data_IF_220797388398
#
_entry.id   IF_220797388398
#
_cell.length_a   1.000
_cell.length_b   1.000
_cell.length_c   1.000
_cell.angle_alpha   90.00
_cell.angle_beta   90.00
_cell.angle_gamma   90.00
#
_symmetry.space_group_name_H-M   'P 1'
#
loop_
_entity.id
_entity.type
_entity.pdbx_description
1 polymer ?
#
# COMPACT_ATOMS: atom_id res chain seq x y z
N UNK A 1 34.86 -5.10 -24.42
CA UNK A 1 33.15 -5.66 -24.77
C UNK A 1 32.67 -4.90 -23.85
N UNK A 2 31.70 -3.93 -24.55
CA UNK A 2 30.10 -3.26 -23.74
C UNK A 2 29.22 -4.54 -22.46
N UNK A 3 28.47 -4.27 -21.65
CA UNK A 3 27.77 -2.77 -21.34
C UNK A 3 26.63 -3.26 -20.10
N UNK A 4 26.51 -2.50 -19.67
CA UNK A 4 25.20 -2.19 -18.51
C UNK A 4 24.76 -3.32 -17.91
N UNK A 5 24.62 -3.23 -16.81
CA UNK A 5 23.33 -2.72 -15.71
C UNK A 5 23.63 -3.00 -14.32
N UNK A 6 23.81 -1.55 -13.56
CA UNK A 6 22.88 -1.27 -12.93
C UNK A 6 22.05 -1.69 -11.65
N UNK A 7 22.48 -1.12 -10.50
CA UNK A 7 22.50 0.03 -9.86
C UNK A 7 22.88 -0.17 -8.34
N UNK A 8 24.20 0.77 -7.86
CA UNK A 8 24.33 0.48 -6.59
C UNK A 8 23.17 0.81 -5.57
N UNK A 9 23.19 -0.30 -4.86
CA UNK A 9 21.43 -0.09 -3.68
C UNK A 9 22.63 0.97 -2.69
N UNK A 10 22.60 2.32 -2.74
CA UNK A 10 22.58 3.38 -2.26
C UNK A 10 21.88 3.85 -1.02
N UNK A 11 21.69 3.40 0.28
CA UNK A 11 21.13 4.00 1.52
C UNK A 11 19.98 5.38 0.92
N UNK A 12 18.79 4.35 1.10
CA UNK A 12 17.97 5.28 1.79
C UNK A 12 17.05 4.86 3.21
N UNK A 13 18.03 4.75 3.83
CA UNK A 13 17.66 4.88 5.71
C UNK A 13 17.16 5.96 5.44
N UNK A 14 15.53 6.78 5.07
CA UNK A 14 14.94 7.89 6.31
C UNK A 14 13.68 7.85 5.27
N UNK A 15 12.75 8.11 6.16
CA UNK A 15 11.50 8.16 7.03
C UNK A 15 10.43 7.02 7.16
N UNK A 16 10.72 7.03 8.39
CA UNK A 16 9.94 6.23 9.03
C UNK A 16 9.88 7.51 10.74
N UNK A 17 10.44 8.24 11.08
CA UNK A 17 10.67 8.98 12.04
C UNK A 17 9.53 10.50 12.58
N UNK A 18 8.48 10.07 12.38
CA UNK A 18 7.28 10.66 12.60
C UNK A 18 5.52 9.88 12.99
N UNK A 19 5.73 8.82 13.68
CA UNK A 19 4.27 8.38 14.14
C UNK A 19 4.36 8.59 15.74
N UNK A 20 4.77 9.34 16.62
CA UNK A 20 4.31 9.82 17.69
C UNK A 20 4.19 10.93 18.25
N UNK A 21 2.80 11.39 18.10
CA UNK A 21 2.59 12.43 19.21
C UNK A 21 1.55 12.93 18.03
N UNK A 22 0.04 12.73 18.95
CA UNK A 22 -1.22 13.67 18.37
C UNK A 22 -1.60 14.07 17.17
N UNK A 23 -2.50 13.50 17.33
CA UNK A 23 -4.34 13.36 17.22
C UNK A 23 -4.99 12.29 18.01
N UNK A 24 -5.57 12.74 19.32
CA UNK A 24 -6.53 12.15 19.42
C UNK A 24 -7.92 12.94 18.26
N UNK A 25 -8.85 12.20 17.89
CA UNK A 25 -9.93 12.17 17.53
C UNK A 25 -10.42 10.57 16.81
N UNK A 26 -11.47 10.15 17.98
CA UNK A 26 -12.54 9.22 17.56
C UNK A 26 -13.43 9.74 16.92
N UNK A 27 -13.66 9.50 15.18
CA UNK A 27 -14.46 9.63 14.71
C UNK A 27 -15.22 8.62 13.35
N UNK A 28 -15.48 7.73 13.19
CA UNK A 28 -16.80 7.07 12.71
C UNK A 28 -15.94 6.12 11.48
N UNK A 29 -15.47 4.90 12.15
CA UNK A 29 -16.12 3.78 11.06
C UNK A 29 -17.27 4.24 10.40
N UNK A 30 -17.29 3.86 8.93
CA UNK A 30 -17.65 4.51 7.94
C UNK A 30 -18.13 2.87 7.01
N UNK A 31 -18.38 1.96 7.65
CA UNK A 31 -18.82 0.64 7.02
C UNK A 31 -19.73 1.33 5.65
N UNK A 32 -19.35 1.32 5.05
CA UNK A 32 -19.74 2.04 3.34
C UNK A 32 -18.88 0.37 2.76
N UNK A 33 -19.75 -0.34 2.63
CA UNK A 33 -19.78 -1.98 1.79
C UNK A 33 -19.95 -1.41 0.58
N UNK A 34 -18.61 -0.95 0.03
CA UNK A 34 -18.89 -1.21 -1.46
C UNK A 34 -19.64 -2.60 -1.89
N UNK A 35 -20.34 -2.58 -3.00
CA UNK A 35 -20.73 -3.09 -3.51
C UNK A 35 -19.81 -5.20 -3.88
N UNK A 36 -18.52 -4.60 -3.95
CA UNK A 36 -17.84 -5.49 -3.95
C UNK A 36 -16.96 -5.90 -2.66
N UNK A 37 -16.71 -5.33 -1.91
CA UNK A 37 -16.38 -5.80 -0.49
C UNK A 37 -14.92 -5.30 -0.46
N UNK A 38 -14.73 -4.63 -1.33
CA UNK A 38 -13.16 -3.88 -0.61
C UNK A 38 -13.09 -2.74 -0.96
N UNK A 39 -12.14 -2.00 -0.37
CA UNK A 39 -12.62 -0.68 0.44
C UNK A 39 -12.54 0.40 -0.35
N UNK A 40 -12.83 1.71 -0.91
CA UNK A 40 -13.11 2.56 -1.76
C UNK A 40 -11.49 3.24 -1.94
N UNK A 41 -10.36 3.31 -1.15
CA UNK A 41 -9.00 3.26 -0.95
C UNK A 41 -8.34 2.70 -2.01
N UNK A 42 -8.71 0.94 -2.47
CA UNK A 42 -7.82 -0.36 -2.65
C UNK A 42 -7.38 0.38 -4.26
N UNK A 43 -8.27 0.94 -5.40
CA UNK A 43 -7.27 1.24 -6.54
C UNK A 43 -6.17 2.18 -6.32
N UNK A 44 -6.32 3.21 -5.65
CA UNK A 44 -5.82 3.98 -5.49
C UNK A 44 -4.69 3.74 -4.52
N UNK A 45 -4.72 3.58 -3.23
CA UNK A 45 -3.55 2.42 -2.44
C UNK A 45 -2.65 1.65 -3.22
N UNK A 46 -3.46 0.40 -4.17
CA UNK A 46 -2.40 0.00 -5.00
C UNK A 46 -1.72 0.58 -5.81
N UNK A 47 -2.42 1.95 -6.62
CA UNK A 47 -1.39 2.45 -7.39
C UNK A 47 -0.29 3.35 -6.69
N UNK A 48 -0.86 3.68 -5.43
CA UNK A 48 0.73 4.68 -4.59
C UNK A 48 1.38 3.43 -4.17
N UNK A 49 1.25 2.34 -3.70
CA UNK A 49 2.42 1.54 -3.19
C UNK A 49 3.47 0.82 -4.43
N UNK A 50 2.46 1.00 -5.84
CA UNK A 50 3.43 0.56 -6.72
C UNK A 50 4.50 1.28 -7.07
N UNK A 51 3.63 2.60 -7.39
CA UNK A 51 4.88 3.83 -8.21
C UNK A 51 5.42 3.80 -7.09
N UNK A 52 5.61 3.52 -5.62
CA UNK A 52 6.36 4.07 -4.61
C UNK A 52 7.63 2.81 -4.32
N UNK A 53 7.22 1.59 -4.47
CA UNK A 53 7.75 0.30 -4.68
C UNK A 53 7.63 0.56 -2.89
N UNK A 54 7.13 0.68 -2.36
CA UNK A 54 7.00 0.23 -0.61
C UNK A 54 5.69 0.09 -0.31
N UNK A 55 5.45 -0.90 0.04
CA UNK A 55 3.95 -1.47 0.68
C UNK A 55 4.01 -1.24 2.17
N UNK A 56 3.22 -0.11 2.98
CA UNK A 56 3.77 -0.01 3.96
C UNK A 56 2.05 1.01 4.91
N UNK A 57 1.49 0.26 6.09
CA UNK A 57 0.23 0.87 6.08
C UNK A 57 0.44 2.69 6.83
N UNK A 58 1.92 2.73 8.10
CA UNK A 58 1.62 4.06 8.16
C UNK A 58 1.29 4.97 6.53
N UNK A 59 2.08 4.34 5.84
CA UNK A 59 2.28 5.25 4.18
C UNK A 59 0.19 5.56 4.04
N UNK A 60 0.22 3.99 3.91
CA UNK A 60 -1.26 4.72 3.50
C UNK A 60 -2.16 5.42 4.40
N UNK A 61 -1.79 5.41 5.73
CA UNK A 61 -2.80 6.44 6.66
C UNK A 61 -2.10 7.70 6.83
N UNK A 62 -1.18 8.35 6.39
CA UNK A 62 -0.47 9.75 5.60
C UNK A 62 -1.15 10.02 4.87
N UNK A 63 -1.14 8.74 3.76
CA UNK A 63 -1.99 9.42 2.06
C UNK A 63 -3.01 9.81 2.05
N UNK A 64 -3.80 8.89 2.67
CA UNK A 64 -5.52 8.97 2.49
C UNK A 64 -5.97 9.29 4.00
N UNK A 65 -5.25 9.39 4.63
CA UNK A 65 -5.96 10.29 6.30
C UNK A 65 -7.15 9.26 6.66
N UNK A 66 -6.34 7.85 6.72
CA UNK A 66 -7.39 6.99 7.35
C UNK A 66 -7.11 6.72 8.76
N UNK A 67 -7.54 6.05 9.34
CA UNK A 67 -7.31 5.38 10.50
C UNK A 67 -6.46 3.77 10.49
N UNK A 68 -6.11 3.50 11.55
CA UNK A 68 -4.85 2.31 11.12
C UNK A 68 -5.92 0.85 10.81
N UNK A 69 -7.36 0.77 11.01
CA UNK A 69 -7.65 -0.78 10.83
C UNK A 69 -8.16 -0.80 9.61
N UNK A 70 -8.76 1.02 8.87
CA UNK A 70 -8.83 0.92 7.58
C UNK A 70 -7.52 0.78 6.34
N UNK A 71 -6.72 1.14 7.04
CA UNK A 71 -5.00 1.09 6.24
C UNK A 71 -4.62 -0.50 6.30
N UNK A 72 -4.52 -0.99 7.24
CA UNK A 72 -4.58 -2.66 7.20
C UNK A 72 -5.88 -3.44 6.45
N UNK A 73 -6.95 -3.07 6.44
CA UNK A 73 -8.04 -3.81 5.70
C UNK A 73 -7.25 -3.58 4.26
N UNK A 74 -7.19 -2.29 3.93
CA UNK A 74 -6.41 -2.16 2.19
C UNK A 74 -5.36 -3.07 2.15
N UNK A 75 -4.45 -3.13 2.73
CA UNK A 75 -3.28 -3.28 2.87
C UNK A 75 -4.11 -4.83 2.70
N UNK A 76 -4.06 -5.35 3.41
CA UNK A 76 -4.59 -7.10 3.05
C UNK A 76 -5.53 -7.53 1.85
N UNK A 77 -6.30 -6.42 1.23
CA UNK A 77 -7.01 -6.81 0.40
C UNK A 77 -5.92 -6.76 -1.07
N UNK A 78 -4.94 -6.08 -0.68
CA UNK A 78 -3.75 -6.01 -1.66
C UNK A 78 -2.81 -7.10 -1.82
N UNK A 79 -3.19 -7.97 -0.27
CA UNK A 79 -1.99 -8.82 -0.67
C UNK A 79 -3.20 -9.92 -0.90
N UNK A 80 -4.50 -10.13 -0.15
CA UNK A 80 -5.59 -10.89 -1.61
C UNK A 80 -5.41 -11.28 -2.52
N UNK A 81 -5.31 -9.50 -2.93
CA UNK A 81 -5.14 -9.35 -4.93
C UNK A 81 -3.94 -9.62 -5.47
N UNK A 82 -2.90 -10.32 -4.73
CA UNK A 82 -1.75 -10.52 -5.08
C UNK A 82 -1.07 -9.48 -5.25
N UNK A 83 -1.19 -8.10 -5.64
CA UNK A 83 -0.41 -7.04 -5.84
C UNK A 83 0.73 -7.00 -4.47
N UNK A 84 0.82 -7.67 -3.35
CA UNK A 84 1.32 -7.43 -2.17
C UNK A 84 1.82 -8.85 -1.55
N UNK A 85 3.05 -9.08 -1.54
CA UNK A 85 3.63 -10.43 -0.95
C UNK A 85 3.11 -10.48 0.53
N UNK A 86 2.88 -11.34 0.95
CA UNK A 86 3.23 -11.89 2.30
C UNK A 86 3.42 -11.24 3.23
N UNK A 87 3.21 -11.05 4.58
CA UNK A 87 3.63 -10.20 6.06
C UNK A 87 5.10 -10.46 6.37
N UNK A 88 5.68 -9.27 6.09
CA UNK A 88 7.13 -9.80 6.06
C UNK A 88 7.56 -9.01 7.48
N UNK A 89 6.84 -8.96 8.65
CA UNK A 89 7.29 -9.14 9.87
C UNK A 89 7.13 -7.13 10.13
N UNK A 90 8.80 -6.85 10.59
CA UNK A 90 8.64 -5.49 10.53
C UNK A 90 9.20 -4.72 9.12
N UNK A 91 9.35 -5.46 8.24
CA UNK A 91 9.76 -4.62 7.19
C UNK A 91 8.67 -4.73 6.38
N UNK A 92 9.15 -3.73 5.60
CA UNK A 92 7.72 -3.19 4.32
C UNK A 92 7.05 -4.72 3.20
N UNK A 93 6.50 -4.55 3.01
CA UNK A 93 5.87 -6.03 2.16
C UNK A 93 6.58 -5.71 0.85
N UNK A 94 6.69 -7.07 0.32
CA UNK A 94 7.22 -7.14 -1.37
C UNK A 94 6.08 -6.58 -2.38
N UNK A 95 6.22 -5.93 -3.22
CA UNK A 95 4.82 -5.58 -4.31
C UNK A 95 5.45 -6.54 -5.42
N UNK A 96 4.39 -7.41 -5.54
CA UNK A 96 4.67 -8.63 -6.31
C UNK A 96 4.00 -8.04 -7.76
N UNK A 97 2.71 -7.05 -7.94
CA UNK A 97 2.73 -6.59 -9.55
C UNK A 97 3.00 -5.34 -9.76
N UNK A 98 3.07 -5.13 -11.35
CA UNK A 98 3.59 -3.93 -12.10
C UNK A 98 2.05 -2.86 -11.78
N UNK A 99 2.25 -1.91 -12.16
CA UNK A 99 0.95 -1.05 -12.50
C UNK A 99 0.12 -1.42 -13.63
N UNK A 100 1.01 -1.82 -14.48
CA UNK A 100 -0.09 -2.19 -15.90
C UNK A 100 -1.01 -3.53 -15.79
N UNK A 101 -0.14 -4.37 -15.03
CA UNK A 101 -0.93 -5.57 -14.47
C UNK A 101 -1.74 -5.28 -13.14
N UNK A 102 -1.78 -4.84 -12.12
CA UNK A 102 -2.77 -4.26 -11.16
C UNK A 102 -4.42 -3.09 -12.05
N UNK A 103 -4.13 -2.48 -13.10
CA UNK A 103 -5.12 -2.04 -13.53
C UNK A 103 -5.90 -2.69 -14.36
N UNK A 104 -4.94 -3.84 -14.98
CA UNK A 104 -5.65 -4.59 -16.05
C UNK A 104 -6.41 -5.72 -14.86
N UNK A 105 -6.34 -6.04 -13.87
CA UNK A 105 -7.18 -6.54 -12.68
C UNK A 105 -8.16 -5.76 -12.13
N UNK A 106 -8.04 -4.85 -11.55
CA UNK A 106 -9.48 -3.45 -11.81
C UNK A 106 -10.44 -3.61 -13.02
N UNK A 107 -9.79 -3.50 -14.45
CA UNK A 107 -10.75 -3.43 -15.07
C UNK A 107 -11.45 -4.72 -15.87
N UNK A 108 -10.49 -5.88 -15.15
CA UNK A 108 -11.36 -7.25 -15.79
C UNK A 108 -12.26 -8.33 -14.59
N UNK A 109 -11.69 -7.28 -13.05
CA UNK A 109 -12.50 -7.84 -11.86
C UNK A 109 -13.33 -7.01 -10.97
N UNK A 110 -14.51 -6.16 -11.33
CA UNK A 110 -15.45 -5.38 -10.39
C UNK A 110 -16.77 -5.57 -10.77
#
# INVERSE_FOLDING_TARGET
RNAAAASTAGVEEQIDQMAVTGLSQAAGGAENGAADGRDEYFPEAGRFIIEKKRAAIGMLQRRFRIGFNRAARIMDQLCEAGVVGPESGTKPREILMTQAEFENMLANGG
#
